data_IF_262365837387
#
_entry.id   IF_262365837387
#
_cell.length_a   1.000
_cell.length_b   1.000
_cell.length_c   1.000
_cell.angle_alpha   90.00
_cell.angle_beta   90.00
_cell.angle_gamma   90.00
#
_symmetry.space_group_name_H-M   'P 1'
#
loop_
_entity.id
_entity.type
_entity.pdbx_description
1 polymer ?
#
# COMPACT_ATOMS: atom_id res chain seq x y z
N UNK A 1 -59.06 19.81 34.99
CA UNK A 1 -58.80 18.54 35.37
C UNK A 1 -57.53 18.72 35.92
N UNK A 2 -57.18 17.66 37.39
CA UNK A 2 -56.14 17.76 38.00
C UNK A 2 -55.04 17.50 37.55
N UNK A 3 -53.34 17.78 38.09
CA UNK A 3 -52.38 17.26 37.83
C UNK A 3 -51.73 16.33 38.63
N UNK A 4 -50.67 15.55 38.38
CA UNK A 4 -50.05 14.45 38.77
C UNK A 4 -49.83 12.67 37.85
N UNK A 5 -48.99 12.45 37.76
CA UNK A 5 -48.33 11.31 38.28
C UNK A 5 -46.69 11.17 37.85
N UNK A 6 -46.20 11.74 38.79
CA UNK A 6 -45.20 10.62 39.31
C UNK A 6 -44.14 9.67 38.69
N UNK A 7 -42.85 10.28 38.17
CA UNK A 7 -41.88 9.69 38.14
C UNK A 7 -42.11 8.10 39.12
N UNK A 8 -41.39 7.40 38.54
CA UNK A 8 -41.28 5.98 38.11
C UNK A 8 -39.81 5.38 37.83
N UNK A 9 -39.26 5.89 38.86
CA UNK A 9 -37.95 5.40 38.93
C UNK A 9 -38.22 3.70 39.57
N UNK A 10 -38.25 2.83 38.13
CA UNK A 10 -37.98 1.47 38.70
C UNK A 10 -36.57 1.08 38.66
N UNK A 11 -35.73 0.57 39.51
CA UNK A 11 -34.69 0.26 39.62
C UNK A 11 -34.14 -0.22 38.16
N UNK A 12 -33.18 -0.46 37.26
CA UNK A 12 -32.10 -1.33 36.37
C UNK A 12 -31.31 -1.38 37.15
N UNK A 13 -31.46 -2.53 37.82
CA UNK A 13 -30.36 -3.45 38.47
C UNK A 13 -29.32 -3.09 37.74
N UNK A 14 -28.52 -2.77 38.22
CA UNK A 14 -26.64 -3.18 38.30
C UNK A 14 -26.54 -3.76 37.07
N UNK A 15 -26.18 -3.46 35.85
CA UNK A 15 -25.36 -3.73 34.45
C UNK A 15 -23.87 -3.84 35.25
N UNK A 16 -23.65 -5.07 36.31
CA UNK A 16 -21.59 -4.81 36.37
C UNK A 16 -21.08 -4.33 35.13
N UNK A 17 -20.86 -2.60 36.38
CA UNK A 17 -19.39 -2.48 35.87
C UNK A 17 -18.31 -3.27 36.08
N UNK A 18 -18.42 -3.78 34.85
CA UNK A 18 -16.80 -5.24 34.89
C UNK A 18 -15.80 -3.85 33.97
N UNK A 19 -15.40 -3.09 34.89
CA UNK A 19 -14.32 -2.28 34.81
C UNK A 19 -13.16 -3.50 34.44
N UNK A 20 -12.96 -3.33 33.04
CA UNK A 20 -11.53 -4.16 33.05
C UNK A 20 -10.78 -3.53 33.48
N UNK A 21 -9.94 -3.57 34.63
CA UNK A 21 -8.47 -3.18 35.04
C UNK A 21 -7.98 -4.15 34.19
N UNK A 22 -7.79 -3.90 33.05
CA UNK A 22 -6.64 -4.11 32.39
C UNK A 22 -4.95 -3.25 33.48
N UNK A 23 -4.55 -3.68 33.98
CA UNK A 23 -3.34 -3.77 34.81
C UNK A 23 -1.93 -2.94 34.11
N UNK A 24 -2.25 -1.96 33.88
CA UNK A 24 -1.14 -1.15 32.58
C UNK A 24 -0.05 -1.45 33.88
N UNK A 25 1.02 -2.56 33.79
CA UNK A 25 2.23 -2.64 33.62
C UNK A 25 3.04 -1.18 33.00
N UNK A 26 3.19 -0.30 33.52
CA UNK A 26 3.70 1.04 33.23
C UNK A 26 5.11 0.57 33.03
N UNK A 27 5.60 0.72 31.71
CA UNK A 27 7.32 0.50 31.52
C UNK A 27 7.86 1.63 32.66
N UNK A 28 9.14 1.00 32.74
CA UNK A 28 9.80 1.23 33.86
C UNK A 28 10.14 3.45 32.93
N UNK A 29 10.27 4.58 33.82
CA UNK A 29 10.23 5.72 33.22
C UNK A 29 11.14 5.79 32.51
N UNK A 30 12.69 5.29 32.36
CA UNK A 30 13.84 5.02 31.63
C UNK A 30 13.66 4.94 30.64
N UNK A 31 13.18 3.63 30.24
CA UNK A 31 12.89 3.35 29.23
C UNK A 31 11.91 3.76 27.98
N UNK A 32 12.55 4.61 27.00
CA UNK A 32 11.74 4.97 26.21
C UNK A 32 10.78 3.97 25.66
N UNK A 33 9.70 4.33 25.15
CA UNK A 33 8.80 3.51 24.55
C UNK A 33 9.19 3.71 23.59
N UNK A 34 10.12 2.62 22.89
CA UNK A 34 10.08 2.06 21.47
C UNK A 34 9.09 2.11 21.04
N UNK A 35 8.15 2.66 20.12
CA UNK A 35 6.74 2.76 19.77
C UNK A 35 7.00 1.50 18.94
N UNK A 36 6.17 0.07 18.87
CA UNK A 36 6.47 -0.89 18.13
C UNK A 36 6.29 -0.18 17.13
N UNK A 37 6.90 -0.44 15.70
CA UNK A 37 6.86 -0.50 14.54
C UNK A 37 6.33 -1.36 13.72
N UNK A 38 5.28 -0.77 12.76
CA UNK A 38 4.32 -1.70 11.86
C UNK A 38 4.23 -1.30 10.75
N UNK A 39 4.34 -2.53 10.09
CA UNK A 39 4.81 -2.66 8.79
C UNK A 39 3.58 -1.88 7.43
N UNK A 40 3.51 -1.75 6.89
CA UNK A 40 2.71 -0.74 5.97
C UNK A 40 3.05 -1.03 4.56
N UNK A 41 2.51 -1.47 4.12
CA UNK A 41 2.54 -1.34 2.33
C UNK A 41 1.80 -0.22 1.97
N UNK A 42 2.65 0.92 0.86
CA UNK A 42 2.14 1.84 0.01
C UNK A 42 2.33 2.13 -1.61
N UNK A 43 0.80 2.12 -1.83
CA UNK A 43 0.95 2.30 -3.41
C UNK A 43 0.74 3.89 -3.99
N UNK A 44 1.69 3.84 -4.70
CA UNK A 44 1.68 5.22 -4.84
C UNK A 44 0.51 5.62 -6.03
N UNK A 45 1.10 5.52 -6.93
CA UNK A 45 0.02 5.31 -8.00
C UNK A 45 -2.11 5.85 -7.95
N UNK A 46 -2.21 4.80 -6.86
CA UNK A 46 -3.74 5.23 -6.61
C UNK A 46 -3.60 5.72 -4.88
N UNK A 47 -2.60 6.44 -4.32
CA UNK A 47 -2.21 7.17 -3.09
C UNK A 47 -3.27 6.50 -1.72
N UNK A 48 -3.11 4.76 -2.12
CA UNK A 48 -3.35 4.00 -0.56
C UNK A 48 -2.15 3.15 0.18
N UNK A 49 -2.83 2.77 1.52
CA UNK A 49 -2.11 2.48 2.58
C UNK A 49 -2.86 1.08 2.39
N UNK A 50 -1.90 0.11 2.73
CA UNK A 50 -2.19 -1.20 3.35
C UNK A 50 -2.01 -1.83 4.44
N UNK A 51 -2.31 -2.11 5.00
CA UNK A 51 -1.63 -2.61 6.73
C UNK A 51 -2.21 -4.35 6.48
N UNK A 52 -1.12 -4.71 6.33
CA UNK A 52 -0.30 -6.29 6.42
C UNK A 52 -1.37 -7.26 7.61
N UNK A 53 -1.38 -6.81 8.50
CA UNK A 53 -1.52 -7.18 9.77
C UNK A 53 -2.91 -7.61 9.85
N UNK A 54 -3.52 -6.07 9.87
CA UNK A 54 -5.29 -6.28 10.09
C UNK A 54 -5.80 -6.15 8.73
N UNK A 55 -5.17 -6.55 7.31
CA UNK A 55 -5.80 -6.71 6.17
C UNK A 55 -6.66 -5.49 5.51
N UNK A 56 -6.42 -4.18 6.35
CA UNK A 56 -7.22 -2.84 5.84
C UNK A 56 -6.45 -1.98 4.88
N UNK A 57 -7.45 -1.49 4.46
CA UNK A 57 -7.26 -0.44 2.88
C UNK A 57 -7.42 1.08 3.76
N UNK A 58 -6.28 2.07 3.53
CA UNK A 58 -6.63 3.47 3.80
C UNK A 58 -6.39 4.57 2.47
N UNK A 59 -7.52 5.17 2.78
CA UNK A 59 -7.44 5.72 1.50
C UNK A 59 -8.36 7.32 1.54
N UNK A 60 -7.96 7.98 0.60
CA UNK A 60 -8.77 9.28 0.84
C UNK A 60 -9.81 9.17 -0.43
N UNK A 61 -10.97 9.43 0.39
CA UNK A 61 -12.51 9.71 -0.07
C UNK A 61 -12.75 11.22 0.38
N UNK A 62 -13.28 11.67 -0.89
CA UNK A 62 -13.64 13.34 -0.17
C UNK A 62 -13.21 14.43 0.78
N UNK A 63 -12.12 14.29 0.64
CA UNK A 63 -10.66 14.75 1.30
C UNK A 63 -10.20 14.06 2.99
N UNK A 64 -10.86 13.24 3.03
CA UNK A 64 -10.95 12.79 4.45
C UNK A 64 -10.33 11.03 4.10
N UNK A 65 -9.35 10.57 5.16
CA UNK A 65 -9.17 9.04 4.99
C UNK A 65 -9.46 8.61 5.83
N UNK A 66 -9.71 7.10 5.00
CA UNK A 66 -10.88 6.41 5.60
C UNK A 66 -10.56 4.92 5.33
N UNK A 67 -10.66 3.99 6.10
CA UNK A 67 -10.28 2.55 6.66
C UNK A 67 -11.22 1.94 5.60
N UNK A 68 -10.76 1.06 5.34
CA UNK A 68 -11.80 -0.56 5.51
C UNK A 68 -11.23 -1.63 4.62
N UNK A 69 -12.04 -2.84 5.35
CA UNK A 69 -11.71 -4.10 4.66
C UNK A 69 -11.41 -4.18 2.88
N UNK A 70 -12.48 -3.62 2.05
CA UNK A 70 -12.37 -3.69 1.08
C UNK A 70 -12.13 -1.79 -0.11
N UNK A 71 -11.76 -1.87 -1.10
CA UNK A 71 -11.91 -0.61 -2.11
C UNK A 71 -12.69 -0.19 -2.30
N UNK A 72 -13.22 0.66 -2.72
CA UNK A 72 -14.46 1.09 -3.68
C UNK A 72 -14.06 1.14 -5.17
N UNK A 73 -15.18 0.52 -5.88
CA UNK A 73 -15.42 0.03 -7.19
C UNK A 73 -14.50 1.52 -8.20
N UNK A 74 -14.36 2.77 -7.30
CA UNK A 74 -13.49 3.85 -8.34
C UNK A 74 -11.98 3.97 -7.68
N UNK A 75 -11.61 3.00 -7.27
CA UNK A 75 -9.97 2.90 -6.79
C UNK A 75 -9.37 1.77 -7.20
N UNK A 76 -8.54 1.52 -7.96
CA UNK A 76 -7.94 0.51 -8.74
C UNK A 76 -6.37 0.47 -8.25
N UNK A 77 -6.03 -0.52 -7.46
CA UNK A 77 -4.61 -0.37 -7.22
C UNK A 77 -3.92 -0.99 -8.42
N UNK A 78 -3.18 0.25 -8.52
CA UNK A 78 -2.79 -0.23 -10.03
C UNK A 78 -0.42 -0.12 -9.27
N UNK A 79 -0.13 -0.57 -10.36
CA UNK A 79 1.42 -0.04 -9.97
C UNK A 79 2.12 -1.05 -9.08
N UNK A 80 3.63 -0.75 -8.99
CA UNK A 80 4.09 -1.66 -7.57
C UNK A 80 3.94 -1.24 -6.24
N UNK A 81 4.25 -1.59 -5.39
CA UNK A 81 4.14 -1.05 -4.04
C UNK A 81 5.34 -1.09 -3.51
N UNK A 82 5.44 -0.12 -2.08
CA UNK A 82 6.81 0.05 -1.28
C UNK A 82 6.63 -0.18 0.12
N UNK A 83 6.93 -1.06 0.39
CA UNK A 83 6.80 -1.98 2.14
C UNK A 83 8.19 -1.07 3.00
N UNK A 84 7.22 -0.35 3.66
CA UNK A 84 7.99 0.41 5.04
C UNK A 84 7.53 0.31 6.39
N UNK A 85 8.82 0.31 7.24
CA UNK A 85 8.01 0.29 8.99
C UNK A 85 7.52 1.83 9.23
N UNK A 86 6.21 1.76 10.29
CA UNK A 86 6.47 3.39 10.66
C UNK A 86 6.00 3.09 11.62
N UNK A 87 6.23 4.24 12.79
CA UNK A 87 6.12 4.10 14.33
C UNK A 87 4.44 4.93 14.33
N UNK A 88 3.62 4.27 14.74
CA UNK A 88 2.34 4.91 14.97
C UNK A 88 1.26 3.90 14.41
N UNK A 89 0.01 4.67 14.15
CA UNK A 89 -0.94 3.82 13.51
C UNK A 89 -1.55 4.83 12.10
N UNK A 90 -1.28 5.99 12.00
CA UNK A 90 -1.56 6.67 11.15
C UNK A 90 -0.62 7.35 9.57
N UNK A 91 -0.12 6.16 8.98
CA UNK A 91 1.19 6.94 8.30
C UNK A 91 0.86 7.66 7.05
N UNK A 92 -0.67 7.95 6.75
CA UNK A 92 -1.22 8.73 5.80
C UNK A 92 -1.15 10.15 6.47
N UNK A 93 -0.76 10.58 7.62
CA UNK A 93 -0.77 11.60 8.17
C UNK A 93 0.40 12.19 7.64
N UNK A 94 0.89 11.82 7.29
CA UNK A 94 2.77 12.06 6.06
C UNK A 94 2.82 12.13 4.87
N UNK A 95 1.77 12.00 4.13
CA UNK A 95 1.09 11.05 2.86
C UNK A 95 2.05 12.75 2.04
N UNK A 96 2.02 13.22 2.12
CA UNK A 96 2.80 14.48 1.54
C UNK A 96 4.12 13.81 1.21
N UNK A 97 5.00 13.47 2.52
CA UNK A 97 6.02 12.79 2.27
C UNK A 97 6.62 11.76 1.32
N UNK A 98 5.70 10.60 1.76
CA UNK A 98 5.11 8.91 1.24
C UNK A 98 5.24 9.68 -0.28
N UNK A 99 4.81 10.94 -1.06
CA UNK A 99 4.43 10.95 -2.15
C UNK A 99 6.00 11.10 -2.91
N UNK A 100 6.45 12.20 -2.40
CA UNK A 100 7.57 12.67 -2.14
C UNK A 100 9.03 11.31 -2.18
N UNK A 101 8.78 10.99 -1.59
CA UNK A 101 9.66 9.51 -1.56
C UNK A 101 9.52 8.23 -2.35
N UNK A 102 8.33 7.75 -2.12
CA UNK A 102 7.95 6.88 -3.49
C UNK A 102 7.08 7.35 -4.41
N UNK A 103 7.95 8.06 -5.47
CA UNK A 103 7.51 9.18 -6.56
C UNK A 103 7.41 7.35 -7.47
N UNK A 104 6.31 7.27 -8.51
CA UNK A 104 5.93 6.33 -9.49
C UNK A 104 6.89 6.16 -10.74
N UNK A 105 6.97 4.72 -10.52
CA UNK A 105 8.17 5.26 -11.64
C UNK A 105 7.59 5.65 -13.07
N UNK A 106 8.52 6.99 -13.94
CA UNK A 106 8.03 6.91 -15.41
C UNK A 106 7.84 6.27 -15.80
N UNK A 107 6.56 6.46 -16.59
CA UNK A 107 6.30 4.93 -17.56
C UNK A 107 7.36 5.51 -18.74
N UNK A 108 7.97 4.09 -19.42
CA UNK A 108 9.17 4.30 -20.28
C UNK A 108 8.00 4.95 -21.82
N UNK A 109 8.21 5.77 -22.20
CA UNK A 109 7.96 6.78 -23.43
C UNK A 109 8.10 5.98 -24.64
N UNK A 110 6.54 5.57 -24.96
CA UNK A 110 6.07 4.59 -25.37
C UNK A 110 7.27 4.35 -27.12
N UNK A 111 7.85 3.19 -27.34
CA UNK A 111 8.44 3.25 -28.54
C UNK A 111 7.86 3.45 -29.53
N UNK A 112 8.08 5.01 -30.34
CA UNK A 112 7.25 5.45 -31.69
C UNK A 112 7.62 3.53 -32.55
N UNK A 113 6.57 3.04 -33.32
CA UNK A 113 7.13 2.74 -34.16
C UNK A 113 8.02 2.25 -35.34
N UNK A 114 8.29 3.65 -35.85
CA UNK A 114 9.47 4.13 -36.37
C UNK A 114 10.66 3.40 -36.26
N UNK A 115 11.28 3.41 -34.82
CA UNK A 115 12.24 2.57 -34.36
C UNK A 115 12.24 1.08 -34.28
N UNK A 116 11.34 0.08 -34.30
CA UNK A 116 11.20 -0.67 -34.85
C UNK A 116 11.13 -1.51 -35.87
N UNK A 117 10.64 -0.69 -36.80
CA UNK A 117 11.38 -0.83 -38.48
C UNK A 117 12.78 -0.85 -38.73
N UNK A 118 13.50 0.23 -37.76
CA UNK A 118 15.42 0.01 -38.10
C UNK A 118 15.87 -1.51 -37.39
N UNK A 119 15.08 -1.72 -36.36
CA UNK A 119 15.98 -2.75 -36.14
C UNK A 119 15.13 -4.37 -36.90
N UNK A 120 14.28 -3.97 -37.30
CA UNK A 120 13.84 -5.71 -38.33
C UNK A 120 14.80 -5.50 -39.55
N UNK A 121 14.83 -4.61 -40.06
CA UNK A 121 16.01 -4.04 -41.62
C UNK A 121 17.36 -4.85 -40.96
N UNK A 122 18.01 -4.62 -39.48
CA UNK A 122 19.21 -4.94 -38.93
C UNK A 122 19.33 -6.28 -39.03
N UNK A 123 17.86 -7.40 -38.56
CA UNK A 123 18.21 -8.35 -38.57
C UNK A 123 18.00 -9.68 -39.69
N UNK A 124 17.73 -8.65 -40.68
CA UNK A 124 17.33 -9.58 -42.08
C UNK A 124 18.78 -9.28 -43.15
N UNK A 125 19.77 -8.41 -43.03
CA UNK A 125 21.04 -8.44 -43.16
C UNK A 125 22.25 -9.17 -42.88
N UNK A 126 22.48 -10.43 -41.95
CA UNK A 126 23.23 -11.14 -41.55
C UNK A 126 23.11 -12.63 -41.86
N UNK A 127 21.99 -12.93 -43.41
CA UNK A 127 22.00 -14.08 -43.78
C UNK A 127 23.06 -14.07 -45.15
N UNK A 128 24.02 -14.46 -45.46
CA UNK A 128 24.40 -15.62 -46.24
C UNK A 128 26.24 -15.05 -46.64
N UNK A 129 27.11 -15.36 -46.28
CA UNK A 129 28.53 -15.77 -46.81
C UNK A 129 28.93 -17.40 -46.83
N UNK A 130 28.59 -18.12 -48.09
CA UNK A 130 29.49 -19.22 -48.46
C UNK A 130 30.45 -19.64 -47.98
N UNK A 131 30.15 -20.89 -47.16
CA UNK A 131 31.20 -21.72 -46.56
C UNK A 131 32.27 -22.24 -47.62
N UNK A 132 33.86 -21.36 -47.90
CA UNK A 132 34.32 -22.03 -48.77
C UNK A 132 34.95 -23.51 -48.12
N UNK A 133 34.69 -24.76 -48.47
CA UNK A 133 35.39 -26.00 -47.43
C UNK A 133 36.83 -26.58 -48.18
N UNK A 134 37.85 -26.27 -47.69
CA UNK A 134 38.77 -26.98 -48.15
C UNK A 134 39.16 -28.37 -48.51
N UNK A 135 39.50 -28.71 -48.99
CA UNK A 135 39.49 -30.41 -48.86
C UNK A 135 40.94 -31.24 -49.31
N UNK A 136 41.30 -31.46 -48.75
CA UNK A 136 42.88 -32.13 -48.58
C UNK A 136 43.25 -32.94 -49.67
N UNK A 137 43.98 -32.95 -50.13
CA UNK A 137 44.22 -34.27 -51.30
C UNK A 137 45.65 -34.72 -50.91
N UNK A 138 45.18 -36.08 -50.95
CA UNK A 138 46.48 -37.38 -50.20
C UNK A 138 47.29 -37.16 -51.59
N UNK A 139 48.78 -37.43 -50.72
CA UNK A 139 49.94 -37.93 -51.49
C UNK A 139 51.05 -38.25 -50.54
#
# INVERSE_FOLDING_TARGET
MRRTIKTVIFCFVFFIVADNYIASAQPPAHAKAHGVKKKYRYYPESNVYFDPVVKRYTYLNGGKWVTGATLPNTIRLIGAFNDFDFEGDDPWKENSQHKQKYKPAKQAKPIKTSDVKKVEKTVNSYDSKPSKGGGKKNK
#
